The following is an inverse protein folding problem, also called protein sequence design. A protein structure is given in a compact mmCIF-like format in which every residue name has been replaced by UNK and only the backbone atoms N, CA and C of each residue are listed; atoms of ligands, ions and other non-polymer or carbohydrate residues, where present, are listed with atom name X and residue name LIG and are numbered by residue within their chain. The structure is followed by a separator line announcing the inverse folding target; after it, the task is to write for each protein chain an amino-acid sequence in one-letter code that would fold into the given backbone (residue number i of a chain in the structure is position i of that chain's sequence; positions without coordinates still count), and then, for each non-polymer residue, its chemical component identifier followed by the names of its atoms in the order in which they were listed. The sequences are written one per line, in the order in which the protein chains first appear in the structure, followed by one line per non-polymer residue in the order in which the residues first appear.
data_IF_958807287717
#
_entry.id   IF_958807287717
#
_cell.length_a   1.000
_cell.length_b   1.000
_cell.length_c   1.000
_cell.angle_alpha   90.00
_cell.angle_beta   90.00
_cell.angle_gamma   90.00
#
_symmetry.space_group_name_H-M   'P 1'
#
loop_
_entity.id
_entity.type
_entity.pdbx_description
1 polymer ?
#
# COMPACT_ATOMS: atom_id res chain seq x y z
N UNK A 1 36.32 8.37 -14.94
CA UNK A 1 34.78 7.98 -14.85
C UNK A 1 34.88 6.83 -14.23
N UNK A 2 34.13 6.49 -13.43
CA UNK A 2 34.24 4.94 -12.86
C UNK A 2 33.68 3.57 -13.76
N UNK A 3 34.48 2.80 -14.11
CA UNK A 3 33.71 2.17 -14.73
C UNK A 3 32.67 1.18 -14.25
N UNK A 4 31.25 1.29 -14.58
CA UNK A 4 30.15 0.40 -14.17
C UNK A 4 29.53 -1.02 -14.41
N UNK A 5 30.11 -1.68 -15.39
CA UNK A 5 30.13 -2.96 -16.11
C UNK A 5 30.12 -2.69 -17.58
N UNK A 6 30.17 -4.03 -18.08
CA UNK A 6 30.08 -4.64 -19.70
C UNK A 6 28.64 -4.93 -19.51
N UNK A 7 28.04 -3.68 -20.81
CA UNK A 7 26.71 -4.14 -21.49
C UNK A 7 26.77 -4.27 -22.74
N UNK A 8 25.82 -5.15 -23.50
CA UNK A 8 26.14 -5.54 -24.97
C UNK A 8 25.67 -4.22 -25.64
N UNK A 9 25.60 -4.24 -26.71
CA UNK A 9 25.56 -3.35 -27.85
C UNK A 9 24.34 -2.27 -27.73
N UNK A 10 23.46 -3.46 -27.74
CA UNK A 10 21.88 -3.33 -27.68
C UNK A 10 21.41 -2.41 -26.40
N UNK A 11 21.87 -3.08 -25.10
CA UNK A 11 21.45 -2.30 -24.16
C UNK A 11 22.39 -1.25 -23.66
N UNK A 12 23.84 -1.14 -23.83
CA UNK A 12 23.92 0.08 -23.60
C UNK A 12 23.51 1.48 -24.64
N UNK A 13 22.82 1.29 -25.68
CA UNK A 13 22.24 2.43 -26.19
C UNK A 13 21.07 2.45 -25.96
N UNK A 14 19.92 1.68 -25.08
CA UNK A 14 18.88 1.78 -24.50
C UNK A 14 19.03 2.10 -23.22
N UNK A 15 20.32 2.46 -22.70
CA UNK A 15 20.54 2.39 -21.15
C UNK A 15 19.81 3.98 -20.98
N UNK A 16 18.87 4.43 -20.11
CA UNK A 16 18.25 5.68 -20.17
C UNK A 16 18.61 5.80 -18.52
N UNK A 17 19.08 6.89 -17.96
CA UNK A 17 19.52 7.43 -16.71
C UNK A 17 17.87 8.39 -16.80
N UNK A 18 17.38 7.96 -15.47
CA UNK A 18 15.65 8.75 -15.71
C UNK A 18 16.12 9.94 -14.79
N UNK A 19 15.48 11.38 -15.19
CA UNK A 19 16.06 12.69 -14.81
C UNK A 19 14.87 12.35 -13.63
N UNK A 20 14.42 11.23 -12.68
CA UNK A 20 13.67 11.40 -12.24
C UNK A 20 13.10 10.22 -11.28
N UNK A 21 12.65 10.55 -10.04
CA UNK A 21 12.97 9.59 -9.02
C UNK A 21 10.98 8.53 -9.26
N UNK A 22 10.57 7.61 -9.45
CA UNK A 22 9.50 7.15 -9.59
C UNK A 22 9.12 6.87 -8.37
N UNK A 23 7.70 7.51 -7.78
CA UNK A 23 7.22 6.97 -6.23
C UNK A 23 5.95 6.19 -6.67
N UNK A 24 5.38 5.26 -6.45
CA UNK A 24 4.68 4.52 -6.54
C UNK A 24 3.79 4.44 -5.62
N UNK A 25 2.57 4.58 -5.96
CA UNK A 25 0.99 4.35 -4.67
C UNK A 25 0.21 3.83 -5.60
N UNK A 26 -0.55 3.05 -4.93
CA UNK A 26 -1.79 2.34 -5.59
C UNK A 26 -3.14 2.85 -5.65
N UNK A 27 -3.66 3.08 -6.53
CA UNK A 27 -4.79 3.71 -6.53
C UNK A 27 -4.45 5.54 -6.08
N UNK A 28 -3.90 6.10 -6.63
CA UNK A 28 -3.21 7.63 -6.12
C UNK A 28 -4.57 8.42 -7.16
N UNK A 29 -4.70 8.40 -7.83
CA UNK A 29 -6.02 8.85 -8.89
C UNK A 29 -6.97 8.95 -8.13
N UNK A 30 -7.22 7.90 -7.33
CA UNK A 30 -8.88 7.62 -6.46
C UNK A 30 -9.06 8.47 -5.18
N UNK A 31 -8.04 8.70 -4.38
CA UNK A 31 -7.69 8.71 -3.21
C UNK A 31 -6.79 9.88 -3.15
N UNK A 32 -5.28 9.40 -3.07
CA UNK A 32 -4.40 10.69 -2.01
C UNK A 32 -4.24 11.58 -3.06
N UNK A 33 -4.38 11.51 -4.75
CA UNK A 33 -3.36 12.52 -5.53
C UNK A 33 -4.36 14.23 -4.89
N UNK A 34 -5.70 14.67 -4.69
CA UNK A 34 -6.11 15.92 -4.65
C UNK A 34 -4.94 16.30 -3.16
N UNK A 35 -4.46 15.36 -2.07
CA UNK A 35 -4.44 15.77 -0.96
C UNK A 35 -2.54 16.04 -1.28
N UNK A 36 -1.51 15.32 -1.83
CA UNK A 36 -0.32 15.97 -2.24
C UNK A 36 -0.41 16.85 -3.08
N UNK A 37 -1.22 17.30 -4.45
CA UNK A 37 -1.12 18.32 -5.77
C UNK A 37 -1.49 19.28 -4.29
N UNK A 38 -2.32 19.70 -3.53
CA UNK A 38 -2.68 20.83 -3.05
C UNK A 38 -1.35 21.29 -2.23
N UNK A 39 -0.79 20.36 -0.86
CA UNK A 39 0.24 20.52 -0.20
C UNK A 39 1.64 20.98 -1.16
N UNK A 40 1.70 20.21 -1.97
CA UNK A 40 2.92 20.38 -3.42
C UNK A 40 2.91 21.76 -3.95
N UNK A 41 1.67 22.04 -4.28
CA UNK A 41 1.38 23.48 -4.78
C UNK A 41 1.13 24.74 -4.42
N UNK A 42 1.50 24.58 -2.95
CA UNK A 42 1.89 25.77 -2.10
C UNK A 42 3.23 26.69 -2.26
N UNK A 43 4.40 25.76 -2.72
CA UNK A 43 5.70 26.19 -2.90
C UNK A 43 5.63 26.72 -4.15
N UNK A 44 7.08 28.24 -4.23
CA UNK A 44 7.24 28.82 -5.46
C UNK A 44 7.62 27.76 -6.92
N UNK A 45 8.02 26.40 -6.74
CA UNK A 45 8.71 25.67 -7.74
C UNK A 45 7.31 24.25 -8.32
N UNK A 46 7.87 24.87 -9.77
CA UNK A 46 6.59 24.25 -10.62
C UNK A 46 6.31 22.13 -10.40
N UNK A 47 5.22 22.23 -10.65
CA UNK A 47 4.60 21.37 -10.06
C UNK A 47 3.86 20.67 -11.96
N UNK A 48 4.62 19.35 -12.54
CA UNK A 48 3.92 19.29 -13.76
C UNK A 48 3.25 17.89 -13.78
N UNK A 49 1.92 18.20 -14.03
CA UNK A 49 0.70 17.32 -13.98
C UNK A 49 0.27 16.89 -15.04
N UNK A 50 0.07 15.43 -15.15
CA UNK A 50 -0.61 15.01 -16.01
C UNK A 50 -2.00 14.29 -15.63
N UNK A 51 -2.85 15.73 -15.76
CA UNK A 51 -4.52 14.96 -15.64
C UNK A 51 -5.19 14.16 -16.47
N UNK A 52 -6.17 13.45 -16.04
CA UNK A 52 -7.21 12.56 -16.27
C UNK A 52 -8.53 13.25 -16.79
N UNK A 53 -8.77 13.79 -15.43
CA UNK A 53 -10.17 15.05 -15.90
C UNK A 53 -9.90 15.74 -14.72
N UNK A 54 -10.52 16.69 -14.07
CA UNK A 54 -10.81 17.88 -13.20
C UNK A 54 -10.15 17.16 -11.88
N UNK A 55 -10.71 16.40 -11.69
CA UNK A 55 -10.61 15.56 -10.41
C UNK A 55 -9.03 14.53 -10.05
N UNK A 56 -8.90 14.02 -11.56
CA UNK A 56 -7.85 12.47 -11.41
C UNK A 56 -6.93 12.99 -12.11
N UNK A 57 -5.77 12.95 -12.23
CA UNK A 57 -4.01 12.86 -11.80
C UNK A 57 -3.93 11.51 -12.49
N UNK A 58 -2.84 11.62 -13.60
CA UNK A 58 -2.61 9.84 -14.05
C UNK A 58 -1.04 10.03 -13.57
N UNK A 59 -0.75 11.33 -12.98
CA UNK A 59 1.03 11.30 -13.23
C UNK A 59 1.05 13.09 -12.17
N UNK A 60 1.88 13.29 -11.18
CA UNK A 60 2.13 14.86 -11.16
C UNK A 60 3.79 14.48 -10.67
N UNK A 61 4.34 15.47 -10.82
CA UNK A 61 6.35 15.92 -10.44
C UNK A 61 6.40 16.70 -9.73
N UNK A 62 7.21 16.95 -8.78
CA UNK A 62 7.97 17.38 -8.11
C UNK A 62 9.24 18.14 -8.52
N UNK A 63 9.97 19.59 -9.44
CA UNK A 63 10.92 20.11 -9.49
C UNK A 63 11.54 19.83 -8.44
N UNK A 64 12.73 19.28 -7.99
CA UNK A 64 14.05 19.35 -7.14
C UNK A 64 15.27 20.36 -7.85
N UNK A 65 15.98 20.75 -6.47
CA UNK A 65 17.12 21.53 -6.90
C UNK A 65 18.34 20.61 -8.07
N UNK A 66 18.52 21.16 -8.90
CA UNK A 66 19.62 20.84 -9.71
C UNK A 66 19.01 19.72 -10.83
N UNK A 67 17.80 19.92 -10.98
CA UNK A 67 16.91 19.86 -12.64
C UNK A 67 16.28 18.43 -12.40
N UNK A 68 16.48 17.42 -10.87
CA UNK A 68 15.56 16.69 -10.58
C UNK A 68 14.29 16.85 -10.58
N UNK A 69 13.45 15.71 -10.76
CA UNK A 69 12.18 15.43 -10.10
C UNK A 69 11.59 14.13 -9.72
N UNK A 70 10.57 14.68 -8.63
CA UNK A 70 10.25 13.51 -7.82
C UNK A 70 8.78 13.23 -8.86
N UNK A 71 8.54 11.82 -9.39
CA UNK A 71 7.08 11.67 -10.15
C UNK A 71 6.56 10.32 -9.60
N UNK A 72 5.22 11.32 -9.03
CA UNK A 72 4.32 10.43 -8.49
C UNK A 72 3.34 9.52 -9.74
N UNK A 73 3.21 8.15 -9.40
CA UNK A 73 2.43 7.16 -10.08
C UNK A 73 1.86 6.13 -9.83
N UNK A 74 0.58 6.60 -10.32
CA UNK A 74 -0.27 5.34 -10.05
C UNK A 74 -0.30 4.34 -10.50
N UNK A 75 -0.07 2.92 -10.10
CA UNK A 75 0.14 2.02 -10.56
C UNK A 75 -0.77 0.93 -10.50
N UNK A 76 -1.56 1.31 -9.82
CA UNK A 76 -3.29 0.67 -10.65
C UNK A 76 -3.87 1.28 -11.92
N UNK A 77 -3.23 2.02 -13.04
CA UNK A 77 -3.41 2.44 -14.17
C UNK A 77 -2.62 1.20 -15.29
N UNK A 78 -1.77 0.90 -14.24
CA UNK A 78 -0.60 -0.09 -14.85
C UNK A 78 -1.06 -1.78 -14.24
N UNK A 79 -1.65 -1.83 -13.57
CA UNK A 79 -2.17 -3.11 -13.04
C UNK A 79 -3.40 -2.72 -12.48
N UNK A 80 -4.48 -3.10 -13.20
CA UNK A 80 -5.96 -2.78 -12.73
C UNK A 80 -6.64 -3.95 -11.40
N UNK A 81 -5.95 -4.08 -10.40
CA UNK A 81 -6.56 -5.17 -9.61
C UNK A 81 -6.14 -4.59 -8.52
N UNK A 82 -7.09 -5.28 -7.61
CA UNK A 82 -6.64 -5.10 -5.86
C UNK A 82 -5.05 -5.12 -5.98
N UNK A 83 -4.09 -4.96 -4.29
CA UNK A 83 -3.05 -5.44 -4.24
C UNK A 83 -3.13 -6.82 -3.31
N UNK A 84 -4.07 -7.44 -2.91
CA UNK A 84 -4.61 -8.55 -2.52
C UNK A 84 -4.24 -9.38 -4.17
N UNK A 85 -5.16 -9.52 -5.27
CA UNK A 85 -4.97 -10.07 -6.00
C UNK A 85 -3.45 -10.13 -6.69
N UNK A 86 -2.68 -8.92 -6.82
CA UNK A 86 -1.30 -8.56 -6.71
C UNK A 86 -0.49 -9.54 -6.20
N UNK A 87 -0.76 -9.25 -5.05
CA UNK A 87 0.18 -10.36 -3.66
C UNK A 87 0.07 -11.79 -3.96
N UNK A 88 -1.13 -12.36 -4.35
CA UNK A 88 -1.15 -13.56 -4.98
C UNK A 88 -0.19 -13.96 -5.49
N UNK A 89 0.25 -13.65 -7.15
CA UNK A 89 0.96 -13.70 -7.54
C UNK A 89 2.72 -13.73 -7.63
N UNK A 90 2.61 -13.63 -6.45
CA UNK A 90 4.13 -13.40 -5.80
C UNK A 90 4.30 -15.01 -5.31
N UNK A 91 5.69 -15.23 -5.42
CA UNK A 91 5.97 -16.43 -4.97
C UNK A 91 6.74 -16.27 -3.49
N UNK A 92 6.51 -16.63 -2.19
CA UNK A 92 7.38 -16.83 -0.90
C UNK A 92 8.67 -16.11 -1.15
N UNK A 93 9.12 -15.98 -1.62
CA UNK A 93 10.75 -15.67 -1.75
C UNK A 93 11.11 -14.17 -2.30
N UNK A 94 9.85 -13.54 -3.32
CA UNK A 94 9.82 -12.22 -3.62
C UNK A 94 9.21 -11.38 -2.21
N UNK A 95 9.18 -11.98 -1.07
CA UNK A 95 9.13 -11.18 0.21
C UNK A 95 10.19 -10.91 1.21
N UNK A 96 11.28 -10.49 0.61
CA UNK A 96 12.69 -10.73 1.05
C UNK A 96 12.47 -9.33 2.43
N UNK A 97 12.30 -8.69 2.33
CA UNK A 97 11.71 -7.14 3.18
C UNK A 97 10.93 -8.04 4.32
N UNK A 98 9.81 -8.94 4.20
CA UNK A 98 9.01 -9.41 5.24
C UNK A 98 10.16 -10.50 5.74
N UNK A 99 10.42 -11.07 5.25
CA UNK A 99 11.31 -12.43 5.73
C UNK A 99 12.48 -11.44 6.32
N UNK A 100 13.25 -10.72 6.66
CA UNK A 100 13.86 -9.92 7.26
C UNK A 100 13.55 -9.42 8.39
N UNK A 101 12.15 -9.00 8.80
CA UNK A 101 11.65 -8.62 9.72
C UNK A 101 10.67 -9.22 10.85
N UNK A 102 10.50 -10.72 10.29
CA UNK A 102 9.84 -11.84 10.77
C UNK A 102 10.25 -13.12 10.51
N UNK A 103 9.74 -13.72 11.57
CA UNK A 103 10.57 -15.18 11.35
C UNK A 103 10.22 -16.24 10.48
N UNK A 104 10.06 -17.10 9.48
CA UNK A 104 9.76 -17.75 8.25
C UNK A 104 8.40 -18.25 8.93
N UNK A 105 8.38 -18.81 9.87
CA UNK A 105 6.96 -19.32 10.63
C UNK A 105 5.77 -18.52 10.78
N UNK A 106 6.13 -17.16 10.57
CA UNK A 106 5.14 -16.14 10.74
C UNK A 106 4.45 -15.32 9.35
N UNK A 107 5.94 -15.77 8.64
CA UNK A 107 5.02 -15.06 7.36
C UNK A 107 4.32 -15.45 6.99
N UNK A 108 3.66 -16.69 6.46
CA UNK A 108 2.18 -16.86 6.04
C UNK A 108 0.88 -16.27 6.80
N UNK A 109 1.12 -16.06 8.04
CA UNK A 109 0.14 -15.41 8.80
C UNK A 109 0.15 -13.55 8.80
N UNK A 110 1.38 -12.78 8.13
CA UNK A 110 1.46 -11.34 7.84
C UNK A 110 1.35 -11.07 6.14
N UNK A 111 1.55 -12.23 5.29
CA UNK A 111 1.16 -11.97 4.02
C UNK A 111 -0.38 -11.91 3.52
N UNK A 112 -1.49 -12.42 4.09
CA UNK A 112 -2.68 -12.84 4.03
C UNK A 112 -3.59 -11.11 4.14
N UNK A 113 -3.99 -10.80 3.10
CA UNK A 113 -4.54 -9.33 3.56
C UNK A 113 -5.54 -9.78 5.23
N UNK A 114 -4.99 -8.33 6.19
CA UNK A 114 -5.95 -8.40 6.78
C UNK A 114 -7.39 -7.81 7.09
N UNK A 115 -8.37 -8.03 8.08
CA UNK A 115 -9.68 -7.66 8.28
C UNK A 115 -10.17 -6.61 9.20
N UNK A 116 -11.02 -6.12 9.22
CA UNK A 116 -11.21 -4.74 9.89
C UNK A 116 -12.91 -4.84 9.79
N UNK A 117 -13.32 -4.06 10.86
CA UNK A 117 -14.59 -4.24 11.19
C UNK A 117 -14.97 -2.71 10.78
N UNK A 118 -15.32 -2.36 9.40
CA UNK A 118 -15.39 -1.38 9.37
C UNK A 118 -16.57 -0.25 10.05
N UNK A 119 -18.08 -1.10 10.27
CA UNK A 119 -19.18 -0.44 10.56
C UNK A 119 -19.47 -0.63 12.00
N UNK A 120 -18.92 -1.47 12.27
CA UNK A 120 -18.58 -1.15 14.00
C UNK A 120 -18.06 -0.42 14.76
N UNK A 121 -16.81 -0.06 13.98
CA UNK A 121 -15.65 1.26 15.00
C UNK A 121 -15.97 2.61 14.45
N UNK A 122 -17.19 3.06 14.28
CA UNK A 122 -17.55 4.11 14.38
C UNK A 122 -17.54 5.46 15.34
N UNK A 123 -17.27 4.89 16.74
CA UNK A 123 -16.99 6.09 17.72
C UNK A 123 -15.90 5.59 18.33
N UNK A 124 -14.87 6.39 19.12
CA UNK A 124 -13.62 6.06 19.51
C UNK A 124 -13.66 5.20 20.69
N UNK A 125 -14.72 5.41 21.52
CA UNK A 125 -14.82 4.17 22.25
C UNK A 125 -14.73 2.56 21.79
N UNK A 126 -15.43 2.44 20.79
CA UNK A 126 -15.14 1.25 20.14
C UNK A 126 -13.73 0.58 20.39
N UNK A 127 -13.06 1.95 19.50
CA UNK A 127 -11.74 1.38 19.23
C UNK A 127 -10.69 0.75 20.23
N UNK A 128 -11.04 1.33 21.79
CA UNK A 128 -10.63 0.99 22.77
C UNK A 128 -11.14 0.11 23.38
N UNK A 129 -12.19 -0.91 22.75
CA UNK A 129 -12.31 -2.07 23.73
C UNK A 129 -11.60 -3.18 23.20
N UNK A 130 -11.23 -4.03 24.35
CA UNK A 130 -10.15 -5.04 24.68
C UNK A 130 -10.35 -6.39 23.70
N UNK A 131 -11.88 -6.62 23.90
CA UNK A 131 -11.89 -8.20 22.72
C UNK A 131 -11.45 -7.76 21.24
N UNK A 132 -11.52 -8.74 21.36
CA UNK A 132 -11.69 -8.75 19.61
C UNK A 132 -13.11 -8.78 19.32
N UNK A 133 -13.82 -8.26 18.13
CA UNK A 133 -14.86 -7.79 18.06
C UNK A 133 -16.07 -9.37 17.47
N UNK A 134 -16.91 -9.55 17.71
CA UNK A 134 -17.89 -11.02 17.17
C UNK A 134 -18.12 -11.04 15.72
N UNK A 135 -17.79 -12.22 15.20
CA UNK A 135 -17.73 -12.65 13.30
C UNK A 135 -19.04 -11.31 12.90
N UNK A 136 -20.03 -11.08 13.61
CA UNK A 136 -21.51 -10.39 12.98
C UNK A 136 -20.72 -9.07 13.11
N UNK A 137 -20.34 -8.34 13.61
CA UNK A 137 -19.70 -7.22 13.92
C UNK A 137 -18.67 -6.68 12.89
N UNK A 138 -18.10 -8.15 11.77
CA UNK A 138 -17.49 -7.97 10.77
C UNK A 138 -18.09 -7.47 9.32
N UNK A 139 -19.84 -7.64 9.59
CA UNK A 139 -20.98 -7.29 8.56
C UNK A 139 -20.28 -6.02 7.58
N UNK A 140 -20.18 -5.95 6.44
CA UNK A 140 -20.26 -5.10 5.97
C UNK A 140 -21.36 -4.51 5.00
N UNK A 141 -21.87 -3.25 5.49
CA UNK A 141 -22.98 -3.17 4.91
C UNK A 141 -22.50 -2.38 3.77
N UNK A 142 -22.23 -1.74 3.04
CA UNK A 142 -22.01 -1.73 1.61
C UNK A 142 -21.57 -2.65 0.56
N UNK A 143 -20.70 -3.99 1.21
CA UNK A 143 -21.24 -4.53 0.35
C UNK A 143 -22.69 -5.77 0.57
N UNK A 144 -23.33 -5.34 1.77
CA UNK A 144 -24.07 -6.52 2.34
C UNK A 144 -23.57 -7.83 2.45
N UNK A 145 -21.95 -7.74 2.95
CA UNK A 145 -21.59 -9.38 3.19
C UNK A 145 -20.94 -9.74 4.11
N UNK A 146 -21.32 -10.79 4.76
CA UNK A 146 -20.47 -11.12 6.05
C UNK A 146 -19.12 -11.53 5.87
N UNK A 147 -18.50 -11.65 6.95
CA UNK A 147 -16.75 -11.86 6.69
C UNK A 147 -16.68 -13.66 6.72
N UNK A 148 -15.94 -14.20 5.89
CA UNK A 148 -16.00 -15.39 5.73
C UNK A 148 -15.56 -15.98 7.06
N UNK A 149 -15.78 -17.42 7.29
CA UNK A 149 -15.37 -18.54 8.50
C UNK A 149 -13.73 -17.86 8.31
N UNK A 150 -13.08 -18.23 7.75
CA UNK A 150 -11.62 -18.62 6.94
C UNK A 150 -11.20 -17.41 7.75
N UNK A 151 -11.88 -15.93 7.25
CA UNK A 151 -10.93 -14.93 7.13
C UNK A 151 -11.30 -14.46 8.83
N UNK A 152 -12.62 -15.07 9.68
CA UNK A 152 -12.69 -14.82 11.21
C UNK A 152 -11.22 -15.62 12.04
N UNK A 153 -11.14 -16.96 11.51
CA UNK A 153 -10.55 -17.82 11.93
C UNK A 153 -8.85 -17.27 11.78
N UNK A 154 -8.68 -16.62 11.28
CA UNK A 154 -7.43 -15.92 10.62
C UNK A 154 -7.53 -14.24 11.59
N UNK A 155 -8.32 -14.18 11.81
CA UNK A 155 -8.24 -12.61 12.53
C UNK A 155 -7.83 -13.36 14.22
N UNK A 156 -8.54 -14.60 14.63
CA UNK A 156 -8.67 -14.72 16.05
C UNK A 156 -7.30 -15.29 16.36
N UNK A 157 -6.47 -16.13 15.18
CA UNK A 157 -5.11 -16.40 15.23
C UNK A 157 -4.29 -15.10 14.93
N UNK A 158 -4.47 -14.42 14.43
CA UNK A 158 -3.38 -12.69 14.69
C UNK A 158 -3.65 -12.59 15.53
N UNK A 159 -5.17 -11.94 16.50
CA UNK A 159 -5.37 -11.52 18.00
C UNK A 159 -4.65 -12.22 18.92
N UNK A 160 -4.75 -13.34 18.59
CA UNK A 160 -4.11 -14.32 19.78
C UNK A 160 -2.76 -14.74 20.04
N UNK A 161 -2.02 -15.00 18.62
CA UNK A 161 -0.48 -15.39 18.80
C UNK A 161 -0.02 -13.97 18.83
N UNK A 162 0.01 -13.09 18.22
CA UNK A 162 0.00 -11.13 18.50
C UNK A 162 -0.14 -10.85 19.76
N UNK A 163 -0.77 -10.88 20.78
CA UNK A 163 -1.30 -10.67 22.06
C UNK A 163 -1.74 -9.26 21.62
N UNK A 164 -2.61 -9.58 20.81
CA UNK A 164 -3.45 -7.77 20.53
C UNK A 164 -4.42 -7.53 21.83
N UNK A 165 -4.08 -6.31 22.49
CA UNK A 165 -5.18 -6.10 23.72
C UNK A 165 -6.30 -5.11 23.24
N UNK A 166 -6.39 -4.57 22.17
CA UNK A 166 -7.36 -3.72 21.68
C UNK A 166 -7.30 -3.77 19.97
N UNK A 167 -8.61 -2.76 18.98
CA UNK A 167 -8.27 -2.80 18.12
C UNK A 167 -6.85 -2.11 17.09
N UNK A 168 -6.49 -0.77 17.69
CA UNK A 168 -5.13 -0.04 17.07
C UNK A 168 -4.34 -1.19 16.88
N UNK A 169 -4.00 -2.37 18.06
CA UNK A 169 -2.95 -2.38 18.29
C UNK A 169 -3.37 -3.97 16.82
N UNK A 170 -4.35 -4.24 16.79
CA UNK A 170 -4.48 -5.33 16.20
C UNK A 170 -4.72 -5.11 14.51
N UNK A 171 -5.01 -3.72 14.29
CA UNK A 171 -4.97 -3.32 13.17
C UNK A 171 -3.37 -3.01 12.59
N UNK A 172 -2.24 -2.37 13.35
CA UNK A 172 -1.18 -2.02 13.19
C UNK A 172 -0.81 -3.60 13.16
N UNK A 173 -0.74 -4.83 13.84
CA UNK A 173 -0.42 -5.94 13.53
C UNK A 173 -0.52 -6.81 12.57
N UNK A 174 -1.71 -6.26 12.02
CA UNK A 174 -2.42 -6.77 10.48
C UNK A 174 -1.50 -5.90 9.78
N UNK A 175 -1.38 -5.18 9.57
CA UNK A 175 -0.86 -3.99 8.41
C UNK A 175 0.69 -3.64 8.02
N UNK A 176 1.07 -4.79 8.52
CA UNK A 176 2.51 -4.26 8.48
C UNK A 176 3.28 -4.99 6.90
N UNK A 177 2.43 -5.77 6.18
CA UNK A 177 2.99 -5.98 4.48
C UNK A 177 2.16 -5.85 3.19
N UNK A 178 1.51 -4.67 3.18
CA UNK A 178 1.31 -4.62 1.86
C UNK A 178 1.13 -2.84 2.05
#
# INVERSE_FOLDING_TARGET
GRYRGASCSRCNIKAKIPDFLPVFFHNLSGYDSHLFVRELGTDEKDIDVIPQNTEKYISFSKKIEGGFKIRFLDSFKFMSSSIDELSKNLARDDFQTVQRFFPINKVPLILRKGVFPYDYVTEHEKISETPLPTKENFYNELNEQDLSEEDYEHAKQIWYERNCKNIPIFILKQTFCF
#
